data_IF_911510108615
#
_entry.id   IF_911510108615
#
_cell.length_a   1.000
_cell.length_b   1.000
_cell.length_c   1.000
_cell.angle_alpha   90.00
_cell.angle_beta   90.00
_cell.angle_gamma   90.00
#
_symmetry.space_group_name_H-M   'P 1'
#
loop_
_entity.id
_entity.type
_entity.pdbx_description
1 polymer ?
#
# COMPACT_ATOMS: atom_id res chain seq x y z
N UNK A 1 22.39 -26.02 19.41
CA UNK A 1 22.52 -24.96 19.11
C UNK A 1 21.25 -24.04 18.59
N UNK A 2 20.71 -22.83 19.41
CA UNK A 2 19.28 -22.43 19.16
C UNK A 2 19.38 -21.71 18.06
N UNK A 3 18.60 -21.86 17.12
CA UNK A 3 17.74 -20.77 15.59
C UNK A 3 17.80 -19.59 16.55
N UNK A 4 18.09 -18.71 16.16
CA UNK A 4 17.88 -17.58 16.97
C UNK A 4 16.65 -16.64 16.49
N UNK A 5 15.76 -16.54 17.60
CA UNK A 5 14.20 -16.57 17.07
C UNK A 5 13.78 -15.24 16.32
N UNK A 6 13.39 -15.67 15.05
CA UNK A 6 12.99 -14.58 13.95
C UNK A 6 11.78 -13.51 15.00
N UNK A 7 12.54 -12.71 15.13
CA UNK A 7 11.59 -11.76 15.83
C UNK A 7 10.29 -11.44 15.04
N UNK A 8 9.14 -11.88 15.77
CA UNK A 8 7.62 -11.54 15.45
C UNK A 8 7.70 -9.62 15.78
N UNK A 9 7.94 -9.05 14.56
CA UNK A 9 7.76 -7.91 14.39
C UNK A 9 5.97 -7.84 13.72
N UNK A 10 5.23 -7.29 13.63
CA UNK A 10 3.73 -7.11 13.29
C UNK A 10 4.55 -6.14 12.10
N UNK A 11 5.11 -6.68 11.08
CA UNK A 11 5.15 -5.86 10.12
C UNK A 11 4.70 -5.69 8.74
N UNK A 12 2.99 -5.12 9.18
CA UNK A 12 2.59 -4.46 8.18
C UNK A 12 3.39 -4.24 6.68
N UNK A 13 3.28 -5.15 5.77
CA UNK A 13 3.86 -4.33 4.35
C UNK A 13 3.24 -3.35 3.64
N UNK A 14 3.85 -2.47 3.37
CA UNK A 14 3.51 -1.38 3.03
C UNK A 14 3.20 -1.48 1.14
N UNK A 15 2.27 -0.63 0.49
CA UNK A 15 2.04 -1.29 -1.22
C UNK A 15 2.93 -1.17 -1.78
N UNK A 16 3.90 0.03 -1.57
CA UNK A 16 5.17 0.25 -1.92
C UNK A 16 6.32 -1.19 -2.01
N UNK A 17 6.56 -2.04 -0.96
CA UNK A 17 7.23 -2.88 -0.64
C UNK A 17 6.37 -4.20 -1.50
N UNK A 18 4.92 -4.08 -1.52
CA UNK A 18 4.25 -5.41 -2.33
C UNK A 18 4.79 -5.07 -3.74
N UNK A 19 4.57 -3.97 -4.53
CA UNK A 19 5.27 -3.68 -5.80
C UNK A 19 6.72 -4.05 -6.33
N UNK A 20 7.39 -4.11 -5.34
CA UNK A 20 8.43 -4.48 -5.73
C UNK A 20 8.92 -5.86 -5.67
N UNK A 21 7.93 -6.69 -5.08
CA UNK A 21 8.22 -8.04 -5.32
C UNK A 21 7.57 -8.90 -6.16
N UNK A 22 8.57 -10.16 -6.28
CA UNK A 22 7.65 -11.04 -7.23
C UNK A 22 6.75 -11.74 -7.09
N UNK A 23 5.97 -12.14 -8.09
CA UNK A 23 4.97 -12.90 -7.88
C UNK A 23 5.01 -14.06 -6.81
N UNK A 24 5.88 -15.09 -6.87
CA UNK A 24 6.31 -15.83 -6.08
C UNK A 24 6.36 -15.35 -4.81
N UNK A 25 7.42 -14.43 -4.46
CA UNK A 25 7.45 -13.39 -3.19
C UNK A 25 5.25 -13.48 -2.52
N UNK A 26 4.86 -12.69 -3.03
CA UNK A 26 3.70 -12.04 -3.45
C UNK A 26 2.32 -13.01 -3.03
N UNK A 27 2.98 -14.64 -3.64
CA UNK A 27 1.63 -15.92 -3.43
C UNK A 27 2.42 -16.44 -2.20
N UNK A 28 3.65 -16.36 -1.67
CA UNK A 28 3.99 -16.52 -0.06
C UNK A 28 3.36 -15.65 0.73
N UNK A 29 3.45 -14.26 0.67
CA UNK A 29 2.71 -13.51 1.54
C UNK A 29 1.47 -13.84 1.72
N UNK A 30 0.75 -14.12 0.56
CA UNK A 30 -0.39 -14.38 0.71
C UNK A 30 -1.33 -15.52 1.50
N UNK A 31 -0.52 -16.42 0.87
CA UNK A 31 -0.48 -17.80 1.94
C UNK A 31 -0.17 -17.94 3.43
N UNK A 32 0.56 -16.87 3.90
CA UNK A 32 0.53 -17.21 5.12
C UNK A 32 -0.48 -15.90 5.42
N UNK A 33 -1.51 -15.05 4.48
CA UNK A 33 -2.45 -14.30 5.37
C UNK A 33 -3.86 -15.53 5.34
N UNK A 34 -3.60 -16.23 4.47
CA UNK A 34 -4.61 -16.76 4.05
C UNK A 34 -5.13 -16.26 3.19
N UNK A 35 -4.74 -15.65 2.39
CA UNK A 35 -5.98 -15.30 1.01
C UNK A 35 -5.91 -16.22 0.34
N UNK A 36 -7.39 -16.79 -0.31
CA UNK A 36 -7.91 -17.62 -1.28
C UNK A 36 -7.31 -17.38 -2.63
N UNK A 37 -7.17 -18.61 -3.06
CA UNK A 37 -7.03 -18.09 -5.17
C UNK A 37 -5.90 -17.36 -5.77
N UNK A 38 -5.19 -17.11 -4.63
CA UNK A 38 -3.72 -16.02 -4.60
C UNK A 38 -2.86 -16.37 -6.23
N UNK A 39 -2.54 -17.47 -6.34
CA UNK A 39 -2.49 -18.61 -7.33
C UNK A 39 -2.42 -18.09 -8.53
N UNK A 40 -4.22 -18.15 -8.79
CA UNK A 40 -4.89 -17.18 -10.26
C UNK A 40 -4.90 -16.01 -10.45
N UNK A 41 -4.21 -15.30 -9.25
CA UNK A 41 -4.43 -13.42 -9.27
C UNK A 41 -3.51 -12.92 -10.24
N UNK A 42 -3.54 -12.16 -11.20
CA UNK A 42 -2.82 -11.17 -11.12
C UNK A 42 -1.95 -10.18 -10.95
N UNK A 43 -0.94 -9.70 -10.67
CA UNK A 43 0.22 -9.00 -9.63
C UNK A 43 -0.70 -8.28 -9.10
N UNK A 44 -1.39 -7.09 -9.56
CA UNK A 44 -1.97 -6.08 -8.97
C UNK A 44 -3.17 -6.53 -8.04
N UNK A 45 -4.18 -7.68 -8.45
CA UNK A 45 -5.31 -7.92 -7.72
C UNK A 45 -4.57 -8.83 -6.76
N UNK A 46 -3.28 -9.62 -6.66
CA UNK A 46 -2.87 -10.05 -5.57
C UNK A 46 -2.17 -9.58 -4.55
N UNK A 47 -2.28 -8.26 -4.86
CA UNK A 47 -1.40 -6.82 -4.41
C UNK A 47 -2.28 -6.48 -3.28
N UNK A 48 -3.70 -6.41 -4.11
CA UNK A 48 -5.06 -5.17 -3.49
C UNK A 48 -5.81 -6.76 -2.38
N UNK A 49 -5.46 -7.85 -2.78
CA UNK A 49 -5.99 -8.92 -2.12
C UNK A 49 -5.07 -9.25 -0.14
N UNK A 50 -3.35 -8.94 -0.60
CA UNK A 50 -2.82 -9.10 0.40
C UNK A 50 -3.14 -7.71 1.57
N UNK A 51 -3.00 -6.45 0.93
CA UNK A 51 -3.74 -5.35 1.72
C UNK A 51 -4.88 -5.48 2.45
N UNK A 52 -5.69 -5.92 1.74
CA UNK A 52 -7.08 -6.66 2.07
C UNK A 52 -7.03 -7.29 3.67
N UNK A 53 -6.36 -8.45 3.84
CA UNK A 53 -6.34 -9.19 4.87
C UNK A 53 -5.24 -8.57 5.78
N UNK A 54 -4.25 -8.01 5.52
CA UNK A 54 -3.50 -7.16 6.17
C UNK A 54 -4.55 -6.30 7.04
N UNK A 55 -5.42 -5.41 6.44
CA UNK A 55 -6.53 -4.69 7.15
C UNK A 55 -6.94 -5.48 7.76
N UNK A 56 -8.14 -6.27 7.88
CA UNK A 56 -8.79 -7.25 8.42
C UNK A 56 -7.72 -7.36 9.64
N UNK A 57 -6.45 -7.79 9.74
CA UNK A 57 -5.89 -8.04 10.87
C UNK A 57 -5.69 -6.81 11.95
N UNK A 58 -5.39 -5.82 11.04
CA UNK A 58 -4.44 -4.69 11.54
C UNK A 58 -5.30 -3.70 11.80
N UNK A 59 -6.12 -3.43 10.96
CA UNK A 59 -7.37 -2.03 10.78
C UNK A 59 -6.49 -1.29 10.16
N UNK A 60 -5.44 -1.10 9.58
CA UNK A 60 -4.77 0.01 8.82
C UNK A 60 -3.64 -0.06 7.54
N UNK A 61 -4.03 1.05 6.29
CA UNK A 61 -2.51 0.55 5.40
C UNK A 61 -1.85 1.74 5.81
N UNK A 62 -0.36 1.37 5.04
CA UNK A 62 0.17 1.95 5.12
C UNK A 62 0.66 2.21 3.78
N UNK A 63 0.50 3.93 2.82
CA UNK A 63 1.09 3.99 1.75
C UNK A 63 1.99 5.48 2.08
N UNK A 64 2.76 5.86 1.04
CA UNK A 64 3.46 6.94 0.66
C UNK A 64 3.28 7.12 -0.78
N UNK A 65 3.17 8.81 -1.00
CA UNK A 65 3.24 9.13 -2.42
C UNK A 65 3.12 10.62 -2.45
N UNK A 66 3.24 11.35 -3.68
CA UNK A 66 3.46 12.58 -3.92
C UNK A 66 2.05 13.46 -4.38
N UNK A 67 1.93 14.34 -2.88
CA UNK A 67 0.15 15.05 -2.70
C UNK A 67 -0.01 15.78 -4.11
N UNK A 68 -0.71 15.71 -4.51
CA UNK A 68 -1.34 16.44 -6.20
C UNK A 68 -2.63 16.85 -5.35
N UNK A 69 -2.55 18.71 -5.26
CA UNK A 69 -4.18 19.19 -5.17
C UNK A 69 -5.17 19.82 -6.01
N UNK A 70 -6.13 18.81 -6.64
CA UNK A 70 -7.28 19.63 -7.59
C UNK A 70 -7.64 20.59 -7.28
N UNK A 71 -8.28 21.35 -8.49
CA UNK A 71 -9.00 22.68 -8.13
C UNK A 71 -9.96 22.52 -7.26
N UNK A 72 -10.17 21.60 -7.14
CA UNK A 72 -11.99 21.31 -6.05
C UNK A 72 -11.54 21.26 -4.75
N UNK A 73 -10.31 21.30 -4.25
CA UNK A 73 -9.10 21.35 -2.88
C UNK A 73 -9.22 20.29 -2.31
N UNK A 74 -9.36 19.11 -2.74
CA UNK A 74 -9.06 17.53 -2.56
C UNK A 74 -8.09 17.43 -3.47
N UNK A 75 -7.29 16.14 -2.92
CA UNK A 75 -6.39 15.06 -3.89
C UNK A 75 -6.31 14.48 -3.60
N UNK A 76 -4.97 13.87 -4.51
CA UNK A 76 -4.06 12.21 -4.62
C UNK A 76 -2.61 12.46 -4.33
N UNK A 77 -2.27 11.34 -3.22
CA UNK A 77 -1.10 10.80 -3.22
C UNK A 77 -0.84 9.97 -4.64
N UNK A 78 0.12 10.69 -5.51
CA UNK A 78 0.80 10.00 -6.57
C UNK A 78 1.38 9.40 -6.35
N UNK A 79 1.83 8.09 -6.86
CA UNK A 79 3.28 7.04 -6.89
C UNK A 79 3.81 7.13 -7.90
N UNK A 80 5.21 7.64 -7.46
CA UNK A 80 6.65 8.07 -8.31
C UNK A 80 6.96 6.70 -9.37
N UNK A 81 5.97 5.51 -9.13
CA UNK A 81 6.63 4.13 -9.84
C UNK A 81 5.60 3.90 -11.63
N UNK A 82 4.74 5.24 -11.11
CA UNK A 82 3.65 5.72 -12.38
C UNK A 82 4.18 7.07 -13.24
N UNK A 83 4.90 7.37 -12.97
CA UNK A 83 5.34 8.72 -13.15
C UNK A 83 4.59 9.89 -13.01
N UNK A 84 4.09 9.59 -11.50
CA UNK A 84 3.48 10.69 -10.86
C UNK A 84 1.38 10.94 -12.02
N UNK A 85 1.20 10.05 -13.12
CA UNK A 85 0.20 9.92 -13.46
C UNK A 85 -0.83 9.45 -12.56
N UNK A 86 -2.36 9.72 -12.94
CA UNK A 86 -3.18 8.89 -12.20
C UNK A 86 -2.53 7.46 -12.66
N UNK A 87 -3.49 6.52 -11.60
CA UNK A 87 -3.03 5.57 -10.88
C UNK A 87 -4.44 5.13 -10.42
N UNK A 88 -4.85 3.65 -10.30
CA UNK A 88 -5.78 2.65 -10.19
C UNK A 88 -5.27 2.67 -7.90
N UNK A 89 -3.93 2.98 -7.97
CA UNK A 89 -3.81 2.52 -6.24
C UNK A 89 -3.58 4.20 -5.87
N UNK A 90 -4.08 5.37 -6.12
CA UNK A 90 -4.06 6.77 -5.87
C UNK A 90 -4.58 6.73 -4.83
N UNK A 91 -3.95 7.52 -3.68
CA UNK A 91 -4.73 7.50 -2.34
C UNK A 91 -4.92 8.61 -2.57
N UNK A 92 -7.01 8.76 -2.28
CA UNK A 92 -7.72 9.98 -2.08
C UNK A 92 -7.11 10.68 -0.50
N UNK A 93 -6.67 12.38 -0.26
CA UNK A 93 -7.07 13.12 0.21
C UNK A 93 -7.74 13.52 0.42
N UNK A 94 -8.56 13.92 1.85
CA UNK A 94 -9.38 14.74 1.66
C UNK A 94 -8.98 16.41 2.01
N UNK A 95 -10.19 17.28 1.51
CA UNK A 95 -9.66 18.68 1.86
C UNK A 95 -9.74 18.96 3.26
N UNK A 96 -10.39 18.70 4.22
CA UNK A 96 -10.11 18.44 5.40
C UNK A 96 -8.81 18.16 6.02
N UNK A 97 -8.27 17.21 5.60
CA UNK A 97 -6.67 16.69 5.86
C UNK A 97 -5.67 17.92 5.36
N UNK A 98 -5.77 17.72 4.28
CA UNK A 98 -4.96 18.96 3.44
C UNK A 98 -4.47 20.16 4.14
N UNK A 99 -5.91 21.02 4.61
CA UNK A 99 -6.28 22.32 5.64
C UNK A 99 -5.64 22.21 7.25
N UNK A 100 -5.87 20.47 8.12
CA UNK A 100 -5.73 20.69 9.10
C UNK A 100 -3.70 20.61 9.51
N UNK A 101 -3.29 19.58 7.55
CA UNK A 101 -1.81 19.78 7.88
C UNK A 101 -1.06 21.15 7.50
N UNK A 102 -2.07 21.83 6.73
CA UNK A 102 -1.08 22.59 5.51
C UNK A 102 -0.42 22.38 4.52
N UNK A 103 -1.22 20.82 4.12
CA UNK A 103 -0.39 20.51 2.71
C UNK A 103 -0.15 21.30 1.81
N UNK A 104 0.40 20.77 0.72
CA UNK A 104 0.87 21.45 -0.68
C UNK A 104 1.02 20.46 -1.13
N UNK A 105 0.61 21.04 -3.00
CA UNK A 105 1.08 19.96 -3.80
C UNK A 105 2.70 19.43 -3.83
N UNK A 106 3.04 18.33 -3.98
CA UNK A 106 4.11 18.58 -3.83
C UNK A 106 4.79 18.05 -2.93
N UNK A 107 4.50 17.66 -1.59
CA UNK A 107 4.62 17.03 -0.40
C UNK A 107 4.57 15.63 0.06
N UNK A 108 5.34 15.35 0.50
CA UNK A 108 5.79 13.78 0.69
C UNK A 108 5.10 13.09 1.63
#
# INVERSE_FOLDING_TARGET
>A
MENPKKNFVSDNISISELKEKTIDELTDVARDLHVEGASSMRKQDLIFAILQAQTEKTGYVFSAGVLEILPDGFGFLRSPDYSYLPGPDDIYVSPSQIRRFNLRTGDL
#
